data_IF_259016178073
#
_entry.id   IF_259016178073
#
_cell.length_a   1.000
_cell.length_b   1.000
_cell.length_c   1.000
_cell.angle_alpha   90.00
_cell.angle_beta   90.00
_cell.angle_gamma   90.00
#
_symmetry.space_group_name_H-M   'P 1'
#
loop_
_entity.id
_entity.type
_entity.pdbx_description
1 polymer ?
#
# COMPACT_ATOMS: atom_id res chain seq x y z
N UNK A 1 -5.65 60.44 8.77
CA UNK A 1 -6.37 59.34 9.16
C UNK A 1 -6.25 58.36 8.48
N UNK A 2 -5.41 57.28 8.46
CA UNK A 2 -5.38 56.23 7.56
C UNK A 2 -5.97 55.14 7.89
N UNK A 3 -6.76 54.52 7.18
CA UNK A 3 -7.32 53.30 7.52
C UNK A 3 -6.63 52.24 7.31
N UNK A 4 -6.38 51.08 7.91
CA UNK A 4 -5.16 49.72 7.94
C UNK A 4 -6.30 48.71 8.51
N UNK A 5 -7.10 48.12 7.15
CA UNK A 5 -7.77 46.88 7.35
C UNK A 5 -8.33 46.62 5.83
N UNK A 6 -7.35 46.53 4.53
CA UNK A 6 -7.89 45.72 3.50
C UNK A 6 -7.04 44.47 3.87
N UNK A 7 -8.05 43.36 4.69
CA UNK A 7 -8.07 42.34 4.37
C UNK A 7 -7.81 41.68 2.92
N UNK A 8 -6.67 41.14 2.16
CA UNK A 8 -6.49 40.85 0.75
C UNK A 8 -7.42 38.94 1.38
N UNK A 9 -8.70 39.70 0.52
CA UNK A 9 -9.87 38.34 0.67
C UNK A 9 -9.43 37.39 -0.48
N UNK A 10 -8.25 36.59 -0.44
CA UNK A 10 -8.71 35.47 -1.53
C UNK A 10 -9.79 34.94 -1.93
N UNK A 11 -9.84 35.23 -3.61
CA UNK A 11 -10.94 34.21 -4.03
C UNK A 11 -11.38 32.96 -3.30
N UNK A 12 -10.71 32.10 -3.28
CA UNK A 12 -10.73 30.81 -2.81
C UNK A 12 -9.52 30.89 -1.21
N UNK A 13 -10.97 30.89 -0.31
CA UNK A 13 -9.93 31.18 1.14
C UNK A 13 -8.93 29.85 1.17
N UNK A 14 -8.02 29.39 1.99
CA UNK A 14 -7.18 28.10 1.99
C UNK A 14 -8.04 27.14 2.89
N UNK A 15 -8.87 27.69 3.90
CA UNK A 15 -9.58 26.38 4.59
C UNK A 15 -10.73 25.73 3.69
N UNK A 16 -11.43 26.82 3.07
CA UNK A 16 -12.26 26.12 1.83
C UNK A 16 -12.19 25.17 0.49
N UNK A 17 -10.64 25.77 0.37
CA UNK A 17 -9.74 25.35 -0.64
C UNK A 17 -9.01 23.54 0.11
N UNK A 18 -8.62 23.41 1.22
CA UNK A 18 -8.18 22.17 1.94
C UNK A 18 -9.42 21.51 2.21
N UNK A 19 -10.42 21.85 2.46
CA UNK A 19 -11.95 21.19 2.76
C UNK A 19 -12.28 20.20 1.55
N UNK A 20 -12.22 21.49 0.65
CA UNK A 20 -12.85 20.81 -0.77
C UNK A 20 -12.03 19.48 -1.21
N UNK A 21 -10.42 19.59 -1.27
CA UNK A 21 -9.66 18.99 -1.88
C UNK A 21 -9.86 17.91 -0.70
N UNK A 22 -9.95 17.59 0.22
CA UNK A 22 -9.87 16.41 0.98
C UNK A 22 -11.02 15.73 0.65
N UNK A 23 -12.25 16.23 0.72
CA UNK A 23 -13.71 16.07 0.70
C UNK A 23 -13.70 15.20 -0.43
N UNK A 24 -13.22 15.32 -2.10
CA UNK A 24 -13.23 14.97 -3.09
C UNK A 24 -12.15 13.80 -3.25
N UNK A 25 -11.25 13.83 -2.21
CA UNK A 25 -10.37 12.97 -2.02
C UNK A 25 -10.99 11.54 -1.38
N UNK A 26 -11.82 11.71 -0.24
CA UNK A 26 -12.44 11.42 0.78
C UNK A 26 -13.46 10.10 -0.65
N UNK A 27 -13.78 11.24 -1.88
CA UNK A 27 -14.83 10.37 -2.61
C UNK A 27 -14.14 9.76 -3.90
N UNK A 28 -12.73 9.70 -3.76
CA UNK A 28 -11.81 8.92 -4.62
C UNK A 28 -11.38 9.44 -5.81
N UNK A 29 -11.95 11.04 -6.15
CA UNK A 29 -11.12 11.54 -7.06
C UNK A 29 -9.69 11.76 -6.88
N UNK A 30 -9.00 11.34 -8.00
CA UNK A 30 -7.94 11.27 -8.61
C UNK A 30 -7.56 12.65 -8.73
N UNK A 31 -5.90 12.81 -8.67
CA UNK A 31 -5.20 14.07 -8.26
C UNK A 31 -5.60 15.42 -9.50
N UNK A 32 -5.65 14.50 -10.74
CA UNK A 32 -5.78 15.69 -11.95
C UNK A 32 -7.31 16.22 -11.83
N UNK A 33 -8.65 15.06 -11.53
CA UNK A 33 -10.10 15.36 -11.32
C UNK A 33 -10.32 16.45 -9.99
N UNK A 34 -9.44 16.52 -8.86
CA UNK A 34 -8.95 17.34 -8.21
C UNK A 34 -8.51 18.98 -8.57
N UNK A 35 -7.34 18.36 -9.57
CA UNK A 35 -6.97 19.79 -9.77
C UNK A 35 -8.08 20.74 -11.17
N UNK A 36 -8.49 19.80 -11.92
CA UNK A 36 -9.51 20.23 -12.72
C UNK A 36 -10.65 21.12 -11.81
N UNK A 37 -11.56 20.57 -10.78
CA UNK A 37 -12.43 20.79 -10.21
C UNK A 37 -11.86 22.39 -9.45
N UNK A 38 -10.58 22.75 -8.99
CA UNK A 38 -9.89 23.42 -8.27
C UNK A 38 -9.80 24.79 -9.27
N UNK A 39 -9.57 24.49 -10.47
CA UNK A 39 -9.52 25.42 -11.27
C UNK A 39 -10.53 26.08 -12.00
N UNK A 40 -11.41 24.93 -12.08
CA UNK A 40 -12.71 25.58 -12.93
C UNK A 40 -13.32 26.83 -11.38
N UNK A 41 -13.10 25.86 -10.19
CA UNK A 41 -13.37 26.98 -8.80
C UNK A 41 -13.22 28.77 -8.92
N UNK A 42 -11.51 28.45 -9.00
CA UNK A 42 -10.46 29.54 -9.14
C UNK A 42 -10.88 30.46 -10.50
N UNK A 43 -11.12 29.83 -11.39
CA UNK A 43 -11.58 30.65 -12.55
C UNK A 43 -12.67 31.07 -12.59
N UNK A 44 -13.74 30.39 -12.59
CA UNK A 44 -15.20 31.18 -11.70
C UNK A 44 -14.84 32.33 -10.92
N UNK A 45 -14.03 32.32 -9.82
CA UNK A 45 -13.79 33.15 -8.64
C UNK A 45 -13.26 34.20 -9.20
N UNK A 46 -12.01 34.32 -10.27
CA UNK A 46 -11.91 35.27 -10.97
C UNK A 46 -12.30 35.95 -12.14
N UNK A 47 -13.30 35.38 -12.57
CA UNK A 47 -14.08 35.65 -13.71
C UNK A 47 -15.25 36.30 -13.38
N UNK A 48 -16.13 35.84 -12.16
CA UNK A 48 -17.27 36.21 -11.12
C UNK A 48 -16.99 37.34 -10.51
N UNK A 49 -15.85 37.63 -9.67
CA UNK A 49 -15.19 38.22 -8.36
C UNK A 49 -15.65 37.68 -7.57
N UNK A 50 -16.71 36.90 -7.48
CA UNK A 50 -17.12 36.43 -6.11
C UNK A 50 -16.50 35.14 -5.21
N UNK A 51 -16.49 35.55 -4.31
CA UNK A 51 -15.66 34.04 -3.12
C UNK A 51 -16.30 32.98 -3.10
N UNK A 52 -15.52 31.72 -2.78
CA UNK A 52 -15.79 30.48 -2.97
C UNK A 52 -16.86 30.07 -2.00
N UNK A 53 -17.08 30.34 -0.82
CA UNK A 53 -18.07 30.21 0.22
C UNK A 53 -18.90 31.01 -0.17
N UNK A 54 -19.18 32.48 -1.52
CA UNK A 54 -20.67 32.55 -1.65
C UNK A 54 -21.07 32.09 -2.88
N UNK A 55 -19.84 31.55 -4.19
CA UNK A 55 -20.26 31.21 -5.34
C UNK A 55 -20.95 29.72 -5.37
N UNK A 56 -20.45 28.74 -4.15
CA UNK A 56 -20.41 27.63 -4.18
C UNK A 56 -21.00 26.86 -3.11
N UNK A 57 -20.95 27.66 -1.85
CA UNK A 57 -21.78 27.70 -0.63
C UNK A 57 -20.64 26.59 0.00
N UNK A 58 -20.50 26.02 0.50
CA UNK A 58 -20.19 25.14 1.90
C UNK A 58 -19.00 23.77 0.92
N UNK A 59 -18.07 24.23 0.90
CA UNK A 59 -16.86 22.85 0.52
C UNK A 59 -17.20 21.74 0.46
N UNK A 60 -17.91 20.97 1.74
CA UNK A 60 -18.36 19.54 1.64
C UNK A 60 -19.46 19.23 1.41
N UNK A 61 -20.49 20.17 1.32
CA UNK A 61 -21.84 20.23 0.37
C UNK A 61 -21.31 20.05 -1.42
N UNK A 62 -20.82 21.03 -1.62
CA UNK A 62 -19.91 21.31 -3.13
C UNK A 62 -19.28 19.83 -3.52
N UNK A 63 -18.68 19.86 -2.82
CA UNK A 63 -17.94 18.60 -3.40
C UNK A 63 -18.45 17.13 -3.12
N UNK A 64 -19.71 16.97 -2.68
CA UNK A 64 -20.42 15.76 -2.82
C UNK A 64 -21.69 16.31 -3.85
N UNK A 65 -21.66 17.40 -4.54
CA UNK A 65 -22.61 17.59 -5.83
C UNK A 65 -21.74 17.44 -7.02
N UNK A 66 -20.56 17.24 -7.05
CA UNK A 66 -19.55 16.53 -7.77
C UNK A 66 -19.07 15.20 -8.19
N UNK A 67 -19.22 14.83 -7.17
CA UNK A 67 -18.27 13.03 -7.27
C UNK A 67 -19.85 12.10 -6.51
N UNK A 68 -20.16 11.29 -6.76
CA UNK A 68 -21.09 10.50 -6.22
C UNK A 68 -20.91 9.77 -4.89
N UNK A 69 -21.73 9.18 -4.36
CA UNK A 69 -21.36 8.50 -3.12
C UNK A 69 -19.92 8.21 -2.47
N UNK A 70 -19.44 8.41 -1.30
CA UNK A 70 -17.83 8.23 -0.92
C UNK A 70 -17.41 6.48 -1.52
N UNK A 71 -16.44 6.79 -1.91
CA UNK A 71 -15.97 5.01 -2.35
C UNK A 71 -15.74 4.34 -0.98
N UNK A 72 -16.91 3.57 -1.07
CA UNK A 72 -16.86 3.13 -0.16
C UNK A 72 -15.02 1.91 -0.07
N UNK A 73 -14.46 2.42 1.57
CA UNK A 73 -12.87 1.19 1.24
C UNK A 73 -13.01 0.28 1.34
N UNK A 74 -13.99 -0.19 1.12
CA UNK A 74 -14.03 -1.43 1.49
C UNK A 74 -14.25 -2.87 0.32
N UNK A 75 -14.56 -1.89 -0.64
CA UNK A 75 -15.46 -2.54 -2.46
C UNK A 75 -14.46 -3.05 -3.14
N UNK A 76 -13.09 -2.91 -3.13
CA UNK A 76 -12.16 -3.15 -3.93
C UNK A 76 -10.95 -4.38 -2.55
N UNK A 77 -10.59 -4.42 -1.68
CA UNK A 77 -9.78 -4.92 -0.75
C UNK A 77 -9.10 -5.70 -1.26
N UNK A 78 -10.03 -6.85 -1.55
CA UNK A 78 -10.02 -8.18 -1.74
C UNK A 78 -8.95 -8.34 -3.05
N UNK A 79 -9.15 -7.48 -4.25
CA UNK A 79 -8.60 -7.69 -4.83
C UNK A 79 -7.00 -7.04 -5.31
N UNK A 80 -7.15 -5.95 -4.57
CA UNK A 80 -5.58 -5.18 -4.46
C UNK A 80 -4.55 -6.22 -3.30
N UNK A 81 -5.15 -6.87 -1.97
CA UNK A 81 -4.75 -7.59 -1.48
C UNK A 81 -4.02 -8.87 -1.97
N UNK A 82 -4.48 -9.33 -3.51
CA UNK A 82 -3.59 -10.60 -4.03
C UNK A 82 -2.66 -10.68 -4.16
N UNK A 83 -1.57 -9.23 -4.30
CA UNK A 83 -0.49 -9.06 -4.67
C UNK A 83 0.56 -9.22 -3.30
N UNK A 84 -0.27 -8.85 -2.45
CA UNK A 84 0.25 -8.60 -0.64
C UNK A 84 0.23 -10.15 -0.22
N UNK A 85 -0.80 -10.66 -0.97
CA UNK A 85 -0.91 -12.17 0.00
C UNK A 85 -0.21 -13.73 -1.10
N UNK A 86 0.71 -13.19 -2.33
CA UNK A 86 1.26 -13.67 -2.75
C UNK A 86 2.68 -13.23 -2.39
N UNK A 87 3.27 -12.13 -1.84
CA UNK A 87 4.59 -11.85 -1.61
C UNK A 87 4.59 -12.87 -0.58
N UNK A 88 3.34 -12.42 0.60
CA UNK A 88 3.91 -13.18 2.09
C UNK A 88 3.80 -14.56 1.75
N UNK A 89 3.30 -15.20 1.22
CA UNK A 89 3.59 -16.83 0.33
C UNK A 89 4.76 -16.86 0.15
N UNK A 90 5.19 -16.23 -0.77
CA UNK A 90 6.63 -16.70 -1.61
C UNK A 90 7.61 -15.86 -0.10
N UNK A 91 7.87 -15.33 0.80
CA UNK A 91 8.57 -15.14 1.79
C UNK A 91 8.59 -16.21 2.26
N UNK A 92 7.46 -16.64 2.72
CA UNK A 92 7.12 -17.88 3.97
C UNK A 92 7.90 -19.34 3.35
N UNK A 93 7.63 -19.44 2.10
CA UNK A 93 8.23 -20.72 1.40
C UNK A 93 9.88 -20.56 1.11
N UNK A 94 10.39 -19.58 0.51
CA UNK A 94 12.08 -19.30 1.17
C UNK A 94 12.27 -19.84 2.18
N UNK A 95 11.38 -18.95 3.40
CA UNK A 95 12.02 -19.13 4.64
C UNK A 95 11.77 -20.84 5.22
N UNK A 96 10.64 -21.44 4.98
CA UNK A 96 11.19 -23.01 5.37
C UNK A 96 12.03 -23.54 4.36
N UNK A 97 11.84 -23.17 3.12
CA UNK A 97 13.11 -23.99 2.12
C UNK A 97 14.52 -23.78 3.14
N UNK A 98 14.98 -22.60 3.33
CA UNK A 98 16.04 -22.48 4.26
C UNK A 98 16.15 -22.95 5.29
N UNK A 99 15.38 -23.18 6.32
CA UNK A 99 15.25 -23.56 7.39
C UNK A 99 14.64 -25.39 7.73
N UNK A 100 14.95 -25.89 6.46
CA UNK A 100 14.35 -27.59 6.34
C UNK A 100 16.04 -28.28 6.68
N UNK A 101 16.37 -28.66 7.71
CA UNK A 101 17.36 -29.70 7.90
C UNK A 101 17.56 -30.51 7.03
N UNK A 102 16.54 -31.13 6.30
CA UNK A 102 16.77 -32.56 5.27
C UNK A 102 16.15 -32.15 3.90
N UNK A 103 16.67 -33.16 2.76
CA UNK A 103 16.52 -33.38 1.83
C UNK A 103 14.67 -32.89 1.56
N UNK A 104 14.22 -32.85 2.44
CA UNK A 104 12.44 -33.00 2.59
C UNK A 104 11.61 -32.14 2.90
N UNK A 105 10.82 -31.20 2.21
CA UNK A 105 10.34 -30.29 2.74
C UNK A 105 8.95 -30.49 2.98
N UNK A 106 8.16 -31.14 4.07
CA UNK A 106 6.90 -31.25 4.34
C UNK A 106 6.13 -29.93 4.40
N UNK A 107 4.89 -29.36 3.22
CA UNK A 107 4.14 -28.42 3.18
C UNK A 107 2.73 -29.02 4.42
N UNK A 108 2.55 -28.43 5.70
CA UNK A 108 1.85 -29.11 6.22
C UNK A 108 0.25 -28.07 6.06
N UNK A 109 -0.73 -28.88 6.75
CA UNK A 109 -2.06 -27.63 6.56
C UNK A 109 -1.60 -26.59 7.65
N UNK A 110 -0.73 -26.38 8.18
CA UNK A 110 -0.55 -25.39 9.69
C UNK A 110 0.00 -24.30 8.72
N UNK A 111 1.12 -24.95 7.92
CA UNK A 111 1.42 -23.82 6.49
C UNK A 111 0.93 -23.47 5.56
N UNK A 112 0.24 -23.99 5.17
CA UNK A 112 -0.70 -23.94 4.00
C UNK A 112 -2.08 -22.47 4.59
N UNK A 113 -2.40 -22.51 5.47
CA UNK A 113 -3.10 -21.54 6.61
C UNK A 113 -2.59 -20.55 7.21
N UNK A 114 -1.50 -20.57 7.18
CA UNK A 114 -0.56 -19.10 7.86
C UNK A 114 -0.32 -17.92 6.69
N UNK A 115 -0.27 -17.91 5.81
CA UNK A 115 -0.51 -16.86 4.86
C UNK A 115 -1.74 -15.99 5.14
N UNK A 116 -2.93 -17.12 4.56
CA UNK A 116 -3.96 -16.22 5.28
C UNK A 116 -4.37 -15.85 6.42
N UNK A 117 -4.08 -15.91 7.05
CA UNK A 117 -3.95 -15.83 8.75
C UNK A 117 -3.28 -14.63 8.63
N UNK A 118 -2.01 -14.42 8.23
CA UNK A 118 -1.42 -12.92 8.45
C UNK A 118 -1.82 -12.07 7.70
N UNK A 119 -1.99 -12.39 6.21
CA UNK A 119 -2.48 -11.04 5.42
C UNK A 119 -4.02 -11.37 6.41
N UNK A 120 -4.96 -11.80 6.88
CA UNK A 120 -6.05 -11.17 7.51
C UNK A 120 -5.88 -10.78 8.69
N UNK A 121 -4.69 -10.87 9.03
CA UNK A 121 -4.32 -10.30 10.56
C UNK A 121 -3.99 -9.00 10.26
N UNK A 122 -3.16 -8.52 9.55
CA UNK A 122 -2.50 -8.00 8.54
C UNK A 122 -3.58 -6.49 8.72
N UNK A 123 -4.79 -6.33 7.87
CA UNK A 123 -5.31 -5.88 8.03
C UNK A 123 -6.09 -5.45 8.93
N UNK A 124 -6.85 -6.48 9.81
CA UNK A 124 -6.77 -6.11 11.52
C UNK A 124 -6.00 -5.13 11.90
N UNK A 125 -4.63 -5.28 11.97
CA UNK A 125 -3.75 -4.80 12.07
C UNK A 125 -3.88 -3.65 12.48
N UNK A 126 -4.07 -2.80 11.08
CA UNK A 126 -4.07 -1.57 10.15
C UNK A 126 -5.36 -0.87 10.49
N UNK A 127 -6.82 -1.68 10.41
CA UNK A 127 -7.62 -1.11 11.36
C UNK A 127 -7.32 -1.21 12.70
N UNK A 128 -6.72 -1.72 13.36
CA UNK A 128 -6.90 -1.67 14.88
C UNK A 128 -5.54 -0.23 14.92
N UNK A 129 -4.54 -0.46 14.36
CA UNK A 129 -3.51 0.83 14.51
C UNK A 129 -3.83 2.13 14.34
N UNK A 130 -5.26 2.69 13.35
CA UNK A 130 -6.02 4.12 13.92
C UNK A 130 -6.22 4.23 15.52
N UNK A 131 -6.39 2.92 16.17
CA UNK A 131 -7.17 3.10 17.86
C UNK A 131 -5.85 3.30 18.46
N UNK A 132 -5.02 2.62 18.31
CA UNK A 132 -3.90 2.49 20.09
C UNK A 132 -3.07 1.64 19.46
N UNK A 133 -1.26 2.45 19.52
CA UNK A 133 -0.38 1.58 18.89
C UNK A 133 -0.09 0.30 20.13
N UNK A 134 -0.71 0.25 21.47
CA UNK A 134 -0.57 -0.56 21.68
C UNK A 134 -1.38 -2.32 21.69
N UNK A 135 -3.23 -1.67 20.94
CA UNK A 135 -3.27 -2.80 20.64
C UNK A 135 -2.73 -3.62 19.18
N UNK A 136 -2.44 -2.43 18.33
CA UNK A 136 -1.50 -3.41 17.08
C UNK A 136 -0.32 -3.48 18.01
N UNK A 137 0.48 -3.76 18.36
CA UNK A 137 1.12 -4.27 19.22
C UNK A 137 0.87 -6.14 19.64
N UNK A 138 0.10 -5.87 20.61
CA UNK A 138 -0.81 -7.09 21.19
C UNK A 138 -1.37 -7.72 19.89
N UNK A 139 -1.69 -6.88 18.87
CA UNK A 139 -2.50 -7.84 17.65
C UNK A 139 -1.33 -9.20 17.05
N UNK A 140 -0.16 -8.13 16.46
CA UNK A 140 0.84 -8.69 16.45
C UNK A 140 1.53 -9.47 16.80
N UNK A 141 1.68 -9.15 18.51
CA UNK A 141 2.17 -10.49 18.66
C UNK A 141 1.02 -11.90 19.20
N UNK A 142 -0.23 -11.61 19.12
CA UNK A 142 -0.79 -12.50 19.21
C UNK A 142 -1.00 -13.28 17.64
N UNK A 143 -0.72 -12.49 16.91
CA UNK A 143 -0.54 -13.44 15.15
C UNK A 143 0.73 -14.50 15.14
N UNK A 144 1.67 -13.81 15.89
CA UNK A 144 2.76 -14.54 15.99
C UNK A 144 3.24 -15.76 16.85
N UNK A 145 2.25 -15.72 17.83
CA UNK A 145 1.98 -16.40 18.23
C UNK A 145 1.17 -17.68 18.07
N UNK A 146 -0.06 -17.54 17.18
CA UNK A 146 -0.78 -18.58 16.66
C UNK A 146 -0.26 -18.53 15.61
N UNK A 147 0.67 -17.89 14.57
CA UNK A 147 1.29 -18.75 14.05
C UNK A 147 1.89 -19.85 13.88
N UNK A 148 3.31 -19.48 15.47
CA UNK A 148 3.86 -20.61 15.44
C UNK A 148 3.16 -21.64 16.65
N UNK A 149 2.00 -21.28 16.93
CA UNK A 149 1.05 -22.36 17.22
C UNK A 149 0.69 -23.71 15.96
N UNK A 150 0.06 -22.63 15.14
CA UNK A 150 -0.53 -23.49 14.00
C UNK A 150 0.72 -24.51 13.35
N UNK A 151 1.98 -24.24 12.97
CA UNK A 151 2.78 -24.74 12.17
C UNK A 151 3.49 -25.90 12.98
N UNK A 152 3.65 -25.72 14.34
CA UNK A 152 3.15 -27.15 15.10
C UNK A 152 2.81 -28.04 15.91
N UNK A 153 1.32 -27.21 15.45
CA UNK A 153 0.33 -28.32 16.21
C UNK A 153 -0.04 -29.32 14.79
N UNK A 154 -0.27 -28.12 13.76
CA UNK A 154 -1.18 -28.79 12.57
C UNK A 154 0.11 -29.11 11.75
N UNK A 155 0.29 -30.44 11.99
CA UNK A 155 1.93 -31.01 11.50
C UNK A 155 1.16 -32.04 10.27
N UNK A 156 -0.02 -32.74 10.14
CA UNK A 156 -0.37 -33.39 8.77
C UNK A 156 -0.05 -32.91 7.31
N UNK A 157 0.50 -33.60 6.80
CA UNK A 157 1.61 -33.33 5.55
C UNK A 157 0.24 -33.36 4.39
N UNK A 158 0.30 -32.14 3.83
CA UNK A 158 -0.23 -31.72 2.28
C UNK A 158 0.39 -32.34 1.38
N UNK A 159 1.94 -31.67 1.15
CA UNK A 159 2.69 -32.07 -0.32
C UNK A 159 3.82 -31.64 0.79
N UNK A 160 4.67 -33.11 0.22
CA UNK A 160 6.08 -33.27 0.13
C UNK A 160 6.43 -32.72 -0.83
N UNK A 161 7.69 -31.43 -0.67
CA UNK A 161 8.52 -31.09 -1.54
C UNK A 161 9.77 -31.18 -1.47
N UNK A 162 10.71 -30.61 -2.23
CA UNK A 162 12.20 -30.79 -1.87
C UNK A 162 12.36 -29.23 -1.50
N UNK A 163 13.01 -28.83 -0.74
CA UNK A 163 13.39 -27.06 -0.19
C UNK A 163 13.89 -26.84 -1.78
N UNK A 164 14.72 -27.40 -2.31
CA UNK A 164 14.97 -26.09 -3.72
C UNK A 164 14.05 -25.86 -4.30
N UNK A 165 12.80 -26.81 -4.72
CA UNK A 165 11.75 -26.52 -5.58
C UNK A 165 10.73 -25.23 -4.57
N UNK A 166 10.81 -25.49 -2.76
CA UNK A 166 9.65 -24.57 -2.26
C UNK A 166 10.77 -22.94 -2.66
N UNK A 167 11.90 -22.99 -2.56
CA UNK A 167 12.88 -21.86 -2.56
C UNK A 167 12.47 -21.36 -4.13
N UNK A 168 12.67 -22.08 -5.37
CA UNK A 168 12.46 -21.43 -6.18
C UNK A 168 10.85 -20.91 -6.78
N UNK A 169 10.50 -21.58 -6.10
CA UNK A 169 8.50 -21.18 -6.32
C UNK A 169 8.77 -19.87 -5.45
N UNK A 170 9.17 -19.79 -4.21
CA UNK A 170 8.88 -18.76 -3.78
C UNK A 170 9.62 -17.37 -4.29
N UNK A 171 10.78 -17.92 -4.22
CA UNK A 171 11.42 -16.60 -5.07
C UNK A 171 10.63 -16.21 -6.32
N UNK A 172 10.04 -17.20 -7.36
CA UNK A 172 9.29 -16.53 -8.28
C UNK A 172 8.05 -15.69 -7.82
N UNK A 173 7.41 -16.30 -7.01
CA UNK A 173 6.04 -15.36 -6.12
C UNK A 173 6.89 -14.63 -5.86
N UNK A 174 7.47 -13.91 -4.95
CA UNK A 174 8.24 -12.68 -4.97
C UNK A 174 8.63 -11.67 -6.61
N UNK A 175 9.74 -12.15 -7.07
CA UNK A 175 9.60 -11.69 -8.41
C UNK A 175 8.28 -11.18 -8.99
N UNK A 176 7.49 -11.91 -9.46
CA UNK A 176 6.35 -12.10 -9.59
C UNK A 176 5.06 -10.54 -9.26
N UNK A 177 5.09 -10.97 -7.67
CA UNK A 177 4.69 -9.62 -6.78
C UNK A 177 5.96 -8.22 -7.28
N UNK A 178 6.69 -8.37 -6.82
CA UNK A 178 7.90 -6.78 -7.15
C UNK A 178 7.22 -6.13 -8.73
N UNK A 179 7.18 -7.35 -9.54
CA UNK A 179 7.07 -7.08 -11.31
C UNK A 179 5.72 -6.74 -11.18
N UNK A 180 4.58 -6.73 -10.46
CA UNK A 180 3.12 -6.75 -10.84
C UNK A 180 3.00 -5.30 -9.65
N UNK A 181 3.86 -4.84 -8.60
CA UNK A 181 3.92 -3.85 -7.85
C UNK A 181 4.96 -2.45 -8.54
N UNK A 182 5.79 -2.84 -9.18
CA UNK A 182 6.79 -1.89 -10.40
C UNK A 182 5.08 -1.47 -11.35
N UNK A 183 4.72 -2.52 -12.18
CA UNK A 183 3.74 -2.61 -13.59
C UNK A 183 2.76 -1.42 -12.88
N UNK A 184 2.06 -1.33 -11.73
CA UNK A 184 0.59 -0.70 -11.01
C UNK A 184 1.65 0.16 -10.87
N UNK A 185 2.97 0.97 -10.16
CA UNK A 185 3.01 1.69 -10.06
C UNK A 185 3.87 2.78 -10.90
N UNK A 186 4.25 2.35 -12.01
CA UNK A 186 4.38 3.23 -13.66
C UNK A 186 2.55 3.14 -14.26
N UNK A 187 1.76 2.67 -14.33
CA UNK A 187 0.40 2.60 -15.05
C UNK A 187 -0.28 3.61 -14.02
N UNK A 188 -0.36 3.58 -12.59
CA UNK A 188 -1.02 4.34 -12.02
C UNK A 188 -0.15 4.78 -10.87
N UNK A 189 0.53 5.82 -11.26
CA UNK A 189 0.90 6.58 -10.42
C UNK A 189 0.35 7.08 -9.20
N UNK A 190 0.82 7.23 -8.06
CA UNK A 190 0.77 7.53 -6.66
C UNK A 190 0.21 9.45 -7.09
N UNK A 191 -0.75 9.71 -6.66
CA UNK A 191 -1.05 11.35 -6.83
C UNK A 191 -0.83 12.24 -5.58
N UNK A 192 -0.46 11.56 -4.79
CA UNK A 192 -0.10 11.98 -3.44
C UNK A 192 1.95 12.28 -3.48
N UNK A 193 2.59 12.54 -4.27
CA UNK A 193 4.18 13.37 -3.69
C UNK A 193 3.90 14.96 -3.09
N UNK A 194 4.02 14.55 -2.04
CA UNK A 194 4.35 15.59 -0.96
C UNK A 194 5.47 16.26 -0.84
N UNK A 195 5.33 17.27 -1.84
CA UNK A 195 6.72 18.04 -2.67
C UNK A 195 7.41 19.37 -1.41
N UNK A 196 8.32 19.33 -1.31
CA UNK A 196 9.03 20.85 -0.19
C UNK A 196 8.68 22.00 -1.60
N UNK A 197 8.88 22.99 -1.11
CA UNK A 197 8.26 24.02 -1.54
C UNK A 197 9.79 24.67 -2.31
N UNK A 198 10.08 24.90 -3.44
CA UNK A 198 10.74 25.37 -4.59
C UNK A 198 11.31 24.10 -5.17
N UNK A 199 10.92 22.86 -5.22
CA UNK A 199 11.55 21.58 -5.78
C UNK A 199 10.39 21.36 -7.11
N UNK A 200 11.33 21.16 -8.20
CA UNK A 200 10.26 20.33 -9.11
C UNK A 200 10.03 19.40 -8.95
N UNK A 201 8.46 19.44 -9.06
CA UNK A 201 7.47 18.59 -8.52
C UNK A 201 7.78 16.86 -9.69
N UNK A 202 8.20 17.15 -10.95
CA UNK A 202 8.54 16.21 -11.98
C UNK A 202 9.86 15.49 -11.64
N UNK A 203 11.02 16.40 -10.81
CA UNK A 203 11.50 15.41 -10.31
C UNK A 203 11.79 14.83 -9.63
N UNK A 204 11.00 15.37 -8.33
CA UNK A 204 10.86 14.54 -7.06
C UNK A 204 9.67 13.34 -7.33
N UNK A 205 9.23 13.58 -7.69
CA UNK A 205 8.12 12.31 -8.46
C UNK A 205 8.75 10.99 -9.38
N UNK A 206 9.79 11.43 -9.75
CA UNK A 206 10.53 10.54 -10.80
C UNK A 206 11.66 10.02 -9.50
N UNK A 207 12.32 10.63 -8.33
CA UNK A 207 12.82 10.32 -7.52
C UNK A 207 11.72 9.14 -6.42
N UNK A 208 10.81 9.66 -5.96
CA UNK A 208 10.10 8.60 -5.06
C UNK A 208 9.83 7.22 -6.02
N UNK A 209 9.44 7.57 -7.05
CA UNK A 209 8.94 6.47 -8.04
C UNK A 209 10.40 5.53 -8.21
N UNK A 210 11.24 6.11 -8.10
CA UNK A 210 12.97 5.16 -7.99
C UNK A 210 13.28 4.44 -6.27
N UNK A 211 12.86 5.39 -5.59
CA UNK A 211 13.36 4.70 -4.44
C UNK A 211 12.14 3.36 -3.92
N UNK A 212 10.74 3.69 -4.66
CA UNK A 212 9.98 2.58 -4.01
C UNK A 212 10.30 1.66 -4.67
N UNK A 213 10.51 1.85 -6.37
CA UNK A 213 11.09 0.61 -7.02
C UNK A 213 12.14 0.12 -6.65
N UNK A 214 13.12 0.46 -5.83
CA UNK A 214 14.01 0.08 -5.60
C UNK A 214 13.96 -0.39 -4.22
N UNK A 215 13.33 0.08 -3.50
CA UNK A 215 12.47 -0.94 -2.20
C UNK A 215 12.15 -2.03 -2.28
N UNK A 216 11.35 -2.07 -3.26
CA UNK A 216 10.59 -3.59 -3.22
C UNK A 216 11.25 -3.99 -4.39
N UNK A 217 12.13 -4.22 -5.09
CA UNK A 217 13.32 -4.80 -5.33
C UNK A 217 13.98 -5.55 -4.36
N UNK A 218 14.33 -4.89 -3.14
CA UNK A 218 15.41 -5.32 -2.17
C UNK A 218 14.21 -6.90 -1.26
N UNK A 219 13.89 -7.13 -1.20
CA UNK A 219 13.09 -8.36 -0.41
C UNK A 219 12.90 -9.37 -1.70
N UNK A 220 12.53 -9.66 -3.10
CA UNK A 220 12.84 -10.21 -3.85
C UNK A 220 14.44 -10.41 -4.13
N UNK A 221 15.51 -9.41 -4.31
CA UNK A 221 16.62 -9.70 -4.52
C UNK A 221 17.36 -10.71 -3.35
N UNK A 222 17.22 -10.41 -2.09
CA UNK A 222 17.89 -11.44 -1.55
C UNK A 222 16.72 -12.57 -1.19
N UNK A 223 15.57 -12.66 -1.52
CA UNK A 223 15.07 -14.13 -1.86
C UNK A 223 15.75 -15.10 -2.85
N UNK A 224 15.92 -14.36 -3.93
CA UNK A 224 16.27 -15.06 -4.95
C UNK A 224 18.09 -15.45 -4.24
N UNK A 225 18.60 -13.99 -3.54
CA UNK A 225 19.72 -14.90 -3.47
C UNK A 225 20.11 -16.13 -2.36
N UNK A 226 18.93 -16.08 -1.78
CA UNK A 226 18.62 -17.22 -0.65
C UNK A 226 18.25 -18.37 -1.50
N UNK A 227 17.29 -18.19 -2.39
CA UNK A 227 17.23 -19.51 -3.26
C UNK A 227 18.49 -19.25 -3.81
N UNK A 228 19.50 -19.29 -4.59
CA UNK A 228 20.51 -19.40 -5.41
C UNK A 228 21.27 -20.28 -4.54
N UNK A 229 21.81 -19.31 -2.96
CA UNK A 229 22.41 -20.66 -2.06
C UNK A 229 21.86 -21.05 -1.62
N UNK A 230 20.70 -22.01 -1.60
CA UNK A 230 19.92 -22.66 -0.68
C UNK A 230 20.36 -24.12 -2.20
N UNK A 231 20.08 -23.30 -4.05
CA UNK A 231 20.72 -24.71 -4.40
C UNK A 231 21.61 -24.94 -4.65
N UNK A 232 22.68 -23.88 -4.66
CA UNK A 232 24.40 -24.39 -4.61
C UNK A 232 24.97 -25.09 -3.50
N UNK A 233 24.38 -24.96 -1.93
CA UNK A 233 24.37 -26.27 -0.99
C UNK A 233 24.08 -27.49 -1.17
N UNK A 234 22.48 -27.17 -1.83
CA UNK A 234 21.97 -28.66 -2.24
C UNK A 234 22.63 -29.06 -3.66
N UNK A 235 23.37 -28.50 -4.46
CA UNK A 235 24.22 -29.00 -5.58
C UNK A 235 25.58 -29.58 -4.81
N UNK A 236 26.22 -29.19 -3.70
CA UNK A 236 27.48 -29.50 -3.07
C UNK A 236 27.46 -30.81 -2.26
N UNK A 237 26.28 -31.12 -1.70
CA UNK A 237 26.07 -31.80 -0.71
C UNK A 237 25.51 -33.47 -1.52
N UNK A 238 25.00 -33.17 -2.58
CA UNK A 238 25.32 -34.48 -3.61
C UNK A 238 26.37 -35.12 -4.21
#
# INVERSE_FOLDING_TARGET
MTDPSATTSTPVPESWRTTFVLELRERGADGRAVGEALAEVEQFCLDSGQSAPDAFGDARTYAASRVGAPVSRFGGVGRELVPTAVGVVGLLLVLWAVAADGPVLDVTVGRAVLPAMLVGGAILAVHLAVRSRAALAGTVAALLVVAVVLDRVLTTPLLTTTPAVAAAAGAALLVAEASWQTWTAVRRPDPVVVVAPGTDPRAARRRDVRAGVALAWVLPATAVAAAALSLLVGALSR
#
